data_IF_539949508944
#
_entry.id   IF_539949508944
#
_cell.length_a   1.000
_cell.length_b   1.000
_cell.length_c   1.000
_cell.angle_alpha   90.00
_cell.angle_beta   90.00
_cell.angle_gamma   90.00
#
_symmetry.space_group_name_H-M   'P 1'
#
loop_
_entity.id
_entity.type
_entity.pdbx_description
1 polymer ?
#
# COMPACT_ATOMS: atom_id res chain seq x y z
N UNK A 1 20.64 4.83 10.89
CA UNK A 1 19.88 3.48 11.62
C UNK A 1 18.56 3.20 10.84
N UNK A 2 18.33 2.37 11.17
CA UNK A 2 16.73 1.52 10.70
C UNK A 2 15.71 1.69 11.78
N UNK A 3 14.80 2.07 11.49
CA UNK A 3 13.68 2.11 12.30
C UNK A 3 12.28 1.43 11.95
N UNK A 4 11.75 0.45 12.70
CA UNK A 4 10.45 -0.38 12.39
C UNK A 4 9.22 0.17 13.34
N UNK A 5 7.74 0.27 12.64
CA UNK A 5 6.49 0.52 13.58
C UNK A 5 6.06 -0.33 13.16
N UNK A 6 5.38 -0.47 14.47
CA UNK A 6 4.18 -1.57 14.66
C UNK A 6 2.95 -0.71 15.39
N UNK A 7 2.05 -1.14 14.47
CA UNK A 7 0.60 -0.69 14.67
C UNK A 7 0.14 -2.00 15.16
N UNK A 8 -0.73 -1.77 16.37
CA UNK A 8 -1.57 -2.97 17.08
C UNK A 8 -2.86 -2.47 16.31
N UNK A 9 -4.17 -3.27 15.55
CA UNK A 9 -5.02 -2.75 15.03
C UNK A 9 -6.60 -3.59 16.01
N UNK A 10 -6.65 -2.88 16.69
CA UNK A 10 -8.07 -3.44 17.84
C UNK A 10 -9.44 -3.85 17.30
N UNK A 11 -10.08 -4.96 16.76
CA UNK A 11 -11.21 -5.72 16.72
C UNK A 11 -11.28 -4.88 15.20
N UNK A 12 -10.12 -5.63 14.66
CA UNK A 12 -10.79 -4.96 12.77
C UNK A 12 -10.95 -5.97 12.15
N UNK A 13 -11.77 -6.24 11.70
CA UNK A 13 -12.02 -7.28 10.57
C UNK A 13 -11.19 -6.80 9.56
N UNK A 14 -11.05 -7.63 8.47
CA UNK A 14 -10.22 -7.78 7.10
C UNK A 14 -10.50 -7.19 6.69
N UNK A 15 -11.54 -6.07 5.68
CA UNK A 15 -12.08 -4.68 5.48
C UNK A 15 -11.08 -3.79 6.08
N UNK A 16 -11.35 -3.85 7.45
CA UNK A 16 -10.25 -2.38 8.38
C UNK A 16 -9.36 -2.75 8.24
N UNK A 17 -8.29 -3.54 7.85
CA UNK A 17 -6.74 -3.70 7.72
C UNK A 17 -6.75 -2.70 6.38
N UNK A 18 -7.63 -3.41 5.34
CA UNK A 18 -7.61 -2.71 3.65
C UNK A 18 -7.71 -1.05 4.07
N UNK A 19 -8.56 -0.65 5.01
CA UNK A 19 -8.61 0.74 5.30
C UNK A 19 -7.63 1.27 6.04
N UNK A 20 -7.04 0.48 6.80
CA UNK A 20 -5.68 1.34 7.77
C UNK A 20 -4.93 1.32 6.90
N UNK A 21 -4.61 0.01 6.10
CA UNK A 21 -3.07 0.17 4.65
C UNK A 21 -3.72 1.39 3.82
N UNK A 22 -4.81 2.14 3.26
CA UNK A 22 -5.41 2.93 2.27
C UNK A 22 -4.76 4.54 3.47
N UNK A 23 -4.60 4.52 4.62
CA UNK A 23 -4.96 5.69 5.22
C UNK A 23 -3.01 5.91 5.80
N UNK A 24 -2.23 4.18 5.95
CA UNK A 24 -0.73 4.65 5.91
C UNK A 24 -0.25 4.29 4.60
N UNK A 25 -0.67 4.15 3.72
CA UNK A 25 0.11 4.53 2.23
C UNK A 25 -0.05 6.18 1.88
N UNK A 26 -1.29 6.74 2.24
CA UNK A 26 -1.51 7.81 2.12
C UNK A 26 -0.62 8.71 3.16
N UNK A 27 -0.13 8.51 3.85
CA UNK A 27 0.90 9.26 4.76
C UNK A 27 2.17 8.90 4.25
N UNK A 28 2.60 7.78 3.82
CA UNK A 28 3.70 7.72 3.43
C UNK A 28 3.89 8.23 2.25
N UNK A 29 3.32 8.69 0.97
CA UNK A 29 2.79 8.99 -0.57
C UNK A 29 2.82 10.95 0.73
N UNK A 30 2.44 11.49 1.05
CA UNK A 30 2.59 12.36 1.31
C UNK A 30 4.05 13.02 2.40
N UNK A 31 4.75 12.46 2.59
CA UNK A 31 5.14 12.06 3.32
C UNK A 31 6.93 12.15 2.86
N UNK A 32 7.50 11.02 1.98
CA UNK A 32 8.42 10.53 1.82
C UNK A 32 8.53 10.40 0.25
N UNK A 33 7.40 10.70 -0.93
CA UNK A 33 7.13 10.86 -2.22
C UNK A 33 6.73 9.06 -2.82
N UNK A 34 7.56 8.29 -2.10
CA UNK A 34 7.55 7.16 -2.43
C UNK A 34 7.38 5.84 -1.33
N UNK A 35 6.97 4.60 -1.60
CA UNK A 35 6.97 3.57 -0.60
C UNK A 35 6.57 2.35 -1.24
N UNK A 36 6.68 1.43 -1.09
CA UNK A 36 6.55 -0.67 -1.30
C UNK A 36 5.51 -0.87 0.05
N UNK A 37 4.53 -1.67 -0.26
CA UNK A 37 3.65 -1.93 0.77
C UNK A 37 3.65 -3.42 0.17
N UNK A 38 4.22 -3.93 1.10
CA UNK A 38 3.89 -5.61 1.18
C UNK A 38 3.07 -6.19 1.83
N UNK A 39 1.67 -6.99 1.12
CA UNK A 39 0.81 -7.72 1.20
C UNK A 39 0.36 -8.57 1.24
N UNK A 40 0.00 -9.42 2.45
CA UNK A 40 -0.43 -10.90 2.32
C UNK A 40 -1.86 -10.84 1.77
N UNK A 41 -1.78 -12.28 1.32
CA UNK A 41 -3.39 -12.83 0.78
C UNK A 41 -3.93 -12.00 -0.28
N UNK A 42 -2.80 -11.86 -1.47
CA UNK A 42 -3.82 -11.24 -2.99
C UNK A 42 -4.74 -10.28 -2.51
N UNK A 43 -4.58 -9.32 -2.23
CA UNK A 43 -5.43 -7.88 -1.74
C UNK A 43 -4.93 -6.89 -2.58
N UNK A 44 -3.92 -7.06 -3.32
CA UNK A 44 -3.28 -5.59 -3.97
C UNK A 44 -4.70 -4.73 -4.78
N UNK A 45 -5.29 -5.92 -5.77
CA UNK A 45 -6.31 -5.39 -6.90
C UNK A 45 -7.16 -5.24 -5.89
N UNK A 46 -7.84 -5.11 -4.75
CA UNK A 46 -8.58 -4.29 -4.00
C UNK A 46 -7.86 -3.18 -3.43
N UNK A 47 -6.66 -3.23 -2.61
CA UNK A 47 -5.82 -2.36 -2.27
C UNK A 47 -5.69 -0.85 -2.83
N UNK A 48 -5.38 -1.30 -4.31
CA UNK A 48 -5.21 -0.34 -5.54
C UNK A 48 -6.83 0.40 -5.80
N UNK A 49 -7.57 -0.25 -6.28
CA UNK A 49 -8.83 0.21 -6.20
C UNK A 49 -9.19 1.22 -5.17
N UNK A 50 -9.32 0.97 -3.81
CA UNK A 50 -9.78 1.79 -2.34
C UNK A 50 -8.86 2.96 -2.65
N UNK A 51 -7.39 2.61 -3.01
CA UNK A 51 -6.56 3.84 -2.82
C UNK A 51 -7.06 5.11 -4.03
N UNK A 52 -7.45 4.27 -5.22
CA UNK A 52 -8.30 5.29 -6.46
C UNK A 52 -9.12 5.51 -6.22
N UNK A 53 -9.61 5.48 -5.41
CA UNK A 53 -11.36 5.96 -5.09
C UNK A 53 -11.64 6.48 -3.39
N UNK A 54 -10.72 6.82 -3.02
CA UNK A 54 -10.92 7.67 -2.07
C UNK A 54 -11.09 8.96 -1.92
N UNK A 55 -12.29 9.65 -1.64
CA UNK A 55 -12.83 10.94 -1.64
C UNK A 55 -11.64 12.05 -1.02
N UNK A 56 -11.64 12.82 -1.96
CA UNK A 56 -10.38 14.29 -1.87
C UNK A 56 -9.04 13.53 -1.50
N UNK A 57 -8.27 12.22 -1.81
CA UNK A 57 -7.39 11.94 -1.34
C UNK A 57 -6.98 11.50 -2.78
N UNK A 58 -5.90 11.84 -2.62
CA UNK A 58 -5.07 10.74 -3.95
C UNK A 58 -3.42 10.03 -3.77
N UNK A 59 -3.36 8.91 -4.17
CA UNK A 59 -2.59 8.35 -3.59
C UNK A 59 -2.00 7.16 -5.26
N UNK A 60 -1.04 7.87 -6.04
CA UNK A 60 -0.72 7.22 -7.09
C UNK A 60 0.21 5.65 -6.23
N UNK A 61 -0.51 4.80 -7.01
CA UNK A 61 -0.04 3.78 -6.92
C UNK A 61 -0.46 2.62 -7.87
N UNK A 62 0.54 1.57 -7.64
CA UNK A 62 0.51 0.63 -9.01
C UNK A 62 0.44 -0.87 -7.83
N UNK A 63 -0.44 -1.72 -8.45
CA UNK A 63 -0.30 -3.49 -8.48
C UNK A 63 1.06 -4.13 -8.95
N UNK A 64 1.60 -5.31 -8.57
CA UNK A 64 2.05 -6.02 -9.42
C UNK A 64 1.72 -5.99 -10.68
N UNK A 65 2.49 -6.00 -11.84
CA UNK A 65 2.43 -6.02 -13.23
C UNK A 65 1.50 -5.39 -14.19
N UNK A 66 1.09 -4.25 -13.25
CA UNK A 66 0.27 -2.85 -14.07
C UNK A 66 1.70 -2.67 -14.71
N UNK A 67 1.26 -1.83 -16.03
CA UNK A 67 1.61 -1.38 -17.18
C UNK A 67 3.16 -0.52 -16.45
N UNK A 68 2.93 0.58 -15.17
CA UNK A 68 3.43 1.31 -14.83
C UNK A 68 4.08 1.01 -13.28
N UNK A 69 3.91 0.07 -13.13
CA UNK A 69 3.98 -0.84 -11.62
C UNK A 69 5.44 -0.11 -11.05
N UNK A 70 6.69 -0.30 -12.18
CA UNK A 70 7.77 -0.05 -11.73
C UNK A 70 8.36 2.04 -11.62
N UNK A 71 7.10 2.48 -12.27
CA UNK A 71 7.15 4.45 -12.35
C UNK A 71 5.71 4.57 -11.22
N UNK A 72 4.92 3.55 -10.44
CA UNK A 72 4.16 4.26 -9.60
C UNK A 72 5.17 5.11 -8.13
N UNK A 73 4.79 5.85 -7.36
CA UNK A 73 5.66 6.36 -6.37
C UNK A 73 5.27 5.21 -5.59
N UNK A 74 3.72 4.87 -5.13
CA UNK A 74 3.63 3.59 -4.41
C UNK A 74 3.44 2.27 -4.83
N UNK A 75 4.06 1.49 -4.67
CA UNK A 75 4.35 0.29 -5.10
C UNK A 75 3.60 -1.37 -4.11
N UNK A 76 1.97 -1.15 -4.63
CA UNK A 76 1.90 -2.28 -3.81
C UNK A 76 2.72 -3.90 -4.32
N UNK A 77 2.71 -4.74 -3.47
CA UNK A 77 3.51 -6.05 -3.79
C UNK A 77 3.13 -7.63 -2.87
N UNK A 78 2.92 -8.43 -3.35
CA UNK A 78 3.01 -9.65 -2.45
C UNK A 78 3.96 -9.67 -1.29
N UNK A 79 3.61 -9.96 -0.19
CA UNK A 79 4.62 -10.85 0.64
C UNK A 79 5.05 -12.18 -0.07
N UNK A 80 6.82 -12.13 -0.14
CA UNK A 80 7.17 -13.44 -0.92
C UNK A 80 7.67 -13.13 -2.36
N UNK A 81 6.94 -12.01 -3.58
CA UNK A 81 7.67 -11.67 -4.56
C UNK A 81 9.23 -11.18 -3.93
N UNK A 82 9.70 -11.72 -4.88
CA UNK A 82 11.26 -11.50 -4.73
C UNK A 82 11.05 -9.49 -5.37
N UNK A 83 11.72 -8.93 -3.91
CA UNK A 83 12.07 -7.47 -4.66
C UNK A 83 13.42 -7.43 -5.31
N UNK A 84 12.61 -7.21 -6.12
CA UNK A 84 14.49 -6.87 -7.17
C UNK A 84 14.74 -5.72 -6.93
N UNK A 85 16.19 -5.44 -6.34
CA UNK A 85 16.57 -3.71 -6.37
C UNK A 85 16.68 -3.15 -7.89
#
# INVERSE_FOLDING_TARGET
>A
MRTAVYYDLQDVADPGRLSFACTLSAKIWRTSGAGVLLLGGGVEDELERMLWSAPGEFVPCARPGAPDAERAPVRLAAAGAALTD
#
